data_IF_435809577582
#
_entry.id   IF_435809577582
#
_cell.length_a   1.000
_cell.length_b   1.000
_cell.length_c   1.000
_cell.angle_alpha   90.00
_cell.angle_beta   90.00
_cell.angle_gamma   90.00
#
_symmetry.space_group_name_H-M   'P 1'
#
loop_
_entity.id
_entity.type
_entity.pdbx_description
1 polymer ?
#
# COMPACT_ATOMS: atom_id res chain seq x y z
N UNK A 1 35.23 -37.77 -27.02
CA UNK A 1 34.17 -37.35 -27.37
C UNK A 1 33.76 -37.93 -25.25
N UNK A 2 33.96 -36.80 -24.55
CA UNK A 2 33.91 -36.63 -23.28
C UNK A 2 33.40 -35.18 -22.79
N UNK A 3 32.16 -35.06 -22.90
CA UNK A 3 31.74 -33.60 -21.87
C UNK A 3 31.69 -32.53 -21.72
N UNK A 4 31.46 -31.68 -22.88
CA UNK A 4 30.77 -30.31 -22.86
C UNK A 4 29.66 -29.86 -21.77
N UNK A 5 29.50 -30.75 -20.76
CA UNK A 5 28.43 -30.86 -19.80
C UNK A 5 28.35 -29.83 -18.66
N UNK A 6 29.60 -29.39 -18.49
CA UNK A 6 30.22 -28.13 -16.83
C UNK A 6 29.50 -26.93 -16.71
N UNK A 7 29.67 -26.11 -18.08
CA UNK A 7 29.29 -24.85 -18.34
C UNK A 7 27.68 -24.45 -18.21
N UNK A 8 26.64 -25.56 -18.41
CA UNK A 8 25.28 -24.93 -19.20
C UNK A 8 24.80 -25.38 -17.47
N UNK A 9 25.57 -25.98 -16.40
CA UNK A 9 25.24 -26.49 -15.07
C UNK A 9 25.05 -24.77 -14.05
N UNK A 10 26.25 -24.26 -14.26
CA UNK A 10 26.34 -22.72 -14.03
C UNK A 10 25.66 -21.55 -13.86
N UNK A 11 25.25 -22.09 -15.18
CA UNK A 11 24.39 -20.39 -15.62
C UNK A 11 22.75 -20.37 -15.43
N UNK A 12 22.60 -21.80 -15.15
CA UNK A 12 20.69 -21.62 -14.56
C UNK A 12 20.53 -21.05 -13.47
N UNK A 13 21.69 -21.03 -12.59
CA UNK A 13 21.36 -20.99 -10.96
C UNK A 13 21.22 -19.62 -10.63
N UNK A 14 21.13 -18.83 -12.06
CA UNK A 14 21.44 -17.14 -11.22
C UNK A 14 19.90 -16.21 -11.38
N UNK A 15 18.67 -16.99 -12.17
CA UNK A 15 17.46 -16.59 -12.24
C UNK A 15 15.94 -17.17 -11.79
N UNK A 16 16.16 -17.23 -10.42
CA UNK A 16 15.30 -17.61 -9.28
C UNK A 16 14.91 -16.80 -8.08
N UNK A 17 15.88 -15.39 -8.37
CA UNK A 17 15.24 -14.33 -6.65
C UNK A 17 14.86 -13.35 -7.74
N UNK A 18 13.50 -12.99 -8.75
CA UNK A 18 12.58 -12.45 -8.56
C UNK A 18 11.76 -12.66 -7.52
N UNK A 19 11.93 -12.48 -6.50
CA UNK A 19 10.95 -13.00 -5.23
C UNK A 19 10.29 -11.86 -4.84
N UNK A 20 8.17 -11.64 -5.64
CA UNK A 20 7.69 -10.80 -5.27
C UNK A 20 8.17 -9.36 -4.37
N UNK A 21 8.55 -8.17 -4.64
CA UNK A 21 7.83 -6.63 -4.06
C UNK A 21 6.56 -6.86 -3.56
N UNK A 22 5.79 -7.76 -2.44
CA UNK A 22 5.05 -7.62 -2.07
C UNK A 22 4.77 -6.19 -1.80
N UNK A 23 3.99 -5.63 -2.34
CA UNK A 23 3.81 -4.09 -1.64
C UNK A 23 2.63 -4.14 -0.76
N UNK A 24 2.86 -4.30 0.80
CA UNK A 24 2.27 -4.66 1.82
C UNK A 24 1.24 -3.23 1.64
N UNK A 25 0.40 -3.65 1.13
CA UNK A 25 -0.64 -2.62 1.15
C UNK A 25 -1.63 -2.62 2.35
N UNK A 26 -1.41 -3.69 3.92
CA UNK A 26 -1.72 -3.70 4.75
C UNK A 26 -1.36 -2.97 5.45
N UNK A 27 -2.65 -2.27 6.46
CA UNK A 27 -1.96 -1.37 7.54
C UNK A 27 -1.10 -1.63 8.97
N UNK A 28 -0.63 -0.73 9.03
CA UNK A 28 -0.13 -1.48 10.97
C UNK A 28 -1.20 -1.45 12.10
N UNK A 29 -0.80 -2.08 12.92
CA UNK A 29 -1.40 -2.27 14.15
C UNK A 29 -1.82 -0.92 14.90
N UNK A 30 -1.73 0.24 14.56
CA UNK A 30 -2.28 1.32 15.39
C UNK A 30 -1.98 2.56 14.23
N UNK A 31 -2.96 3.62 14.29
CA UNK A 31 -2.68 5.09 13.65
C UNK A 31 -1.11 5.34 14.28
N UNK A 32 -0.30 6.05 13.39
CA UNK A 32 1.28 6.31 13.49
C UNK A 32 0.73 7.69 14.33
N UNK A 33 2.44 8.49 15.10
CA UNK A 33 2.23 9.50 15.34
C UNK A 33 2.84 10.17 13.96
N UNK A 34 3.00 9.76 12.63
CA UNK A 34 3.62 10.45 11.37
C UNK A 34 2.30 10.41 10.97
N UNK A 35 1.93 11.10 10.28
CA UNK A 35 0.23 11.30 9.38
C UNK A 35 1.10 10.67 8.12
N UNK A 36 0.00 9.82 7.79
CA UNK A 36 -0.32 9.57 5.80
C UNK A 36 0.19 10.32 5.14
N UNK A 37 0.74 10.77 3.99
CA UNK A 37 0.44 11.98 3.10
C UNK A 37 0.18 11.33 1.63
N UNK A 38 -1.15 12.39 1.29
CA UNK A 38 -1.28 11.80 -0.43
C UNK A 38 0.14 12.43 -1.28
N UNK A 39 0.41 11.45 -2.35
CA UNK A 39 1.31 11.57 -3.48
C UNK A 39 0.54 11.23 -4.95
N UNK A 40 1.25 11.92 -5.20
CA UNK A 40 0.65 11.95 -7.31
C UNK A 40 1.88 12.03 -7.65
N UNK A 41 2.06 10.55 -8.22
CA UNK A 41 3.30 11.20 -9.06
C UNK A 41 3.13 11.22 -10.96
N UNK A 42 3.87 11.47 -11.52
CA UNK A 42 2.73 12.10 -12.90
C UNK A 42 2.39 10.82 -14.01
N UNK A 43 1.51 10.92 -14.08
CA UNK A 43 0.47 10.23 -15.02
C UNK A 43 0.13 8.91 -14.22
N UNK A 44 -0.15 8.98 -12.96
CA UNK A 44 -0.83 8.52 -11.89
C UNK A 44 -1.67 8.69 -11.16
N UNK A 45 -2.69 7.63 -10.54
CA UNK A 45 -3.74 8.12 -9.47
C UNK A 45 -3.08 8.88 -8.22
N UNK A 46 -3.92 9.71 -6.61
CA UNK A 46 -3.01 10.05 -6.19
C UNK A 46 -3.12 8.54 -4.99
N UNK A 47 -2.13 8.21 -4.38
CA UNK A 47 -2.42 7.17 -3.27
C UNK A 47 -1.74 7.60 -2.32
N UNK A 48 -1.43 6.61 -0.91
CA UNK A 48 -0.92 7.08 0.39
C UNK A 48 0.46 6.77 0.23
N UNK A 49 1.32 7.60 1.12
CA UNK A 49 2.67 6.79 0.75
C UNK A 49 3.64 6.72 1.50
N UNK A 50 2.68 5.44 2.51
CA UNK A 50 2.72 4.64 3.37
C UNK A 50 1.67 3.90 3.56
N UNK A 51 1.27 2.55 3.40
CA UNK A 51 0.20 1.83 4.15
C UNK A 51 0.18 1.76 5.58
N UNK A 52 1.83 1.55 6.14
CA UNK A 52 2.35 0.63 7.42
C UNK A 52 1.77 2.68 8.64
N UNK A 53 1.27 3.91 8.17
CA UNK A 53 0.82 4.77 8.68
C UNK A 53 -0.43 4.78 9.30
N UNK A 54 -1.14 3.79 8.51
CA UNK A 54 -2.46 3.39 9.20
C UNK A 54 -2.64 2.56 10.27
N UNK A 55 -3.83 2.58 10.90
CA UNK A 55 -3.79 1.24 11.93
C UNK A 55 -5.53 0.60 11.24
N UNK A 56 -5.91 -0.04 12.08
CA UNK A 56 -7.24 -1.24 11.42
C UNK A 56 -7.85 -0.10 11.70
N UNK A 57 -9.14 0.33 11.09
CA UNK A 57 -10.27 0.84 11.36
C UNK A 57 -11.32 0.83 12.46
N UNK A 58 -11.59 1.27 13.48
CA UNK A 58 -12.47 1.45 14.20
C UNK A 58 -13.56 0.76 13.46
N UNK A 59 -14.12 0.26 14.18
CA UNK A 59 -15.78 -0.26 13.90
C UNK A 59 -16.81 0.71 13.66
N UNK A 60 -16.93 2.16 14.27
CA UNK A 60 -17.59 3.17 14.52
C UNK A 60 -17.22 4.09 13.15
N UNK A 61 -16.27 3.85 12.49
CA UNK A 61 -15.73 4.95 11.59
C UNK A 61 -16.09 3.60 10.24
N UNK A 62 -15.67 2.12 10.22
CA UNK A 62 -16.60 1.33 8.94
C UNK A 62 -17.27 1.99 7.99
N UNK A 63 -18.69 2.36 8.36
CA UNK A 63 -19.29 2.50 7.25
C UNK A 63 -18.93 3.69 6.51
N UNK A 64 -18.54 5.00 7.28
CA UNK A 64 -17.96 6.26 6.96
C UNK A 64 -16.81 5.96 5.56
N UNK A 65 -15.59 5.15 6.07
CA UNK A 65 -14.65 4.59 5.61
C UNK A 65 -15.32 3.31 4.35
N UNK A 66 -16.15 2.58 4.37
CA UNK A 66 -16.37 1.48 3.33
C UNK A 66 -17.09 3.08 2.03
N UNK A 67 -17.97 3.79 2.39
CA UNK A 67 -18.48 5.15 1.48
C UNK A 67 -17.59 5.57 0.99
N UNK A 68 -16.03 6.34 2.03
CA UNK A 68 -15.14 6.84 0.93
C UNK A 68 -14.57 5.84 0.24
N UNK A 69 -14.12 4.44 0.17
CA UNK A 69 -13.59 3.62 -0.38
C UNK A 69 -14.50 3.36 -1.53
N UNK A 70 -15.86 3.41 -1.73
CA UNK A 70 -16.18 2.87 -2.67
C UNK A 70 -16.75 4.05 -4.05
N UNK A 71 -16.81 5.61 -3.75
CA UNK A 71 -16.38 6.27 -4.19
C UNK A 71 -15.48 6.92 -5.40
N UNK A 72 -14.11 5.63 -4.94
CA UNK A 72 -13.32 5.45 -5.40
C UNK A 72 -13.30 4.15 -6.55
N UNK A 73 -13.84 3.04 -6.20
CA UNK A 73 -14.10 1.86 -7.38
C UNK A 73 -14.35 1.05 -6.58
N UNK A 74 -14.95 1.07 -5.57
CA UNK A 74 -16.21 -0.61 -5.10
C UNK A 74 -14.99 -0.61 -3.87
N UNK A 75 -14.01 -0.26 -3.27
CA UNK A 75 -12.56 -0.52 -2.28
C UNK A 75 -13.79 -0.58 -1.08
N UNK A 76 -13.59 -1.25 0.16
CA UNK A 76 -13.63 -0.98 1.34
C UNK A 76 -12.13 -0.54 2.27
N UNK A 77 -12.71 0.10 3.51
CA UNK A 77 -11.87 0.81 4.00
C UNK A 77 -10.80 -0.78 4.62
N UNK A 78 -9.80 -0.50 4.76
CA UNK A 78 -9.20 -1.62 5.70
C UNK A 78 -7.58 -1.12 6.30
N UNK A 79 -7.74 0.32 6.23
CA UNK A 79 -6.91 1.31 7.50
C UNK A 79 -7.52 3.16 7.86
N UNK A 80 -7.45 3.12 8.78
CA UNK A 80 -7.34 4.58 9.44
C UNK A 80 -6.27 5.08 10.02
N UNK A 81 -6.69 6.41 9.95
CA UNK A 81 -5.37 7.79 9.97
C UNK A 81 -6.43 8.85 10.79
N UNK A 82 -6.60 9.42 12.03
CA UNK A 82 -7.08 10.24 12.24
C UNK A 82 -6.97 11.82 12.05
N UNK A 83 -5.66 12.10 11.28
CA UNK A 83 -5.01 13.48 10.75
C UNK A 83 -4.40 13.16 9.43
N UNK A 84 -4.65 12.79 8.48
CA UNK A 84 -4.06 12.53 7.17
C UNK A 84 -3.21 14.01 6.66
N UNK A 85 -2.44 14.06 5.58
CA UNK A 85 -2.20 15.03 5.17
C UNK A 85 -2.45 14.80 3.77
N UNK A 86 -2.60 16.35 2.70
CA UNK A 86 -2.65 16.39 1.39
C UNK A 86 -1.73 16.67 0.96
N UNK A 87 -1.07 16.40 -0.76
CA UNK A 87 -0.01 16.71 -1.52
C UNK A 87 0.63 17.61 -1.00
N UNK A 88 0.45 18.58 -0.52
CA UNK A 88 1.42 19.72 -0.19
C UNK A 88 1.69 19.55 1.40
N UNK A 89 1.30 18.63 2.05
CA UNK A 89 1.71 17.97 3.86
C UNK A 89 0.98 18.95 4.60
N UNK A 90 -0.54 19.52 4.33
CA UNK A 90 -1.15 20.39 5.10
C UNK A 90 -2.27 18.80 5.44
N UNK A 91 -2.57 19.76 6.79
CA UNK A 91 -3.84 18.54 7.27
C UNK A 91 -5.00 18.69 6.56
N UNK A 92 -5.53 17.40 6.49
CA UNK A 92 -6.91 17.87 5.66
C UNK A 92 -8.07 17.93 6.48
N UNK A 93 -7.81 17.52 7.83
CA UNK A 93 -9.06 18.13 8.70
C UNK A 93 -10.00 17.44 8.77
N UNK A 94 -9.57 16.49 8.27
CA UNK A 94 -10.38 14.54 8.28
C UNK A 94 -9.92 13.64 8.66
N UNK A 95 -10.62 12.77 8.61
CA UNK A 95 -10.08 11.30 8.64
C UNK A 95 -9.56 10.93 7.59
N UNK A 96 -8.37 9.68 7.60
CA UNK A 96 -8.18 9.03 6.32
C UNK A 96 -8.28 7.64 6.10
N UNK A 97 -8.88 7.06 5.02
CA UNK A 97 -8.89 5.78 4.88
C UNK A 97 -8.14 4.44 4.07
N UNK A 98 -7.16 3.86 3.99
CA UNK A 98 -6.64 3.18 3.39
C UNK A 98 -7.60 1.99 2.76
N UNK A 99 -7.89 2.28 1.91
CA UNK A 99 -8.55 1.60 0.62
C UNK A 99 -7.91 0.46 -0.05
N UNK A 100 -9.00 -0.91 -0.05
CA UNK A 100 -8.59 -2.10 -0.81
C UNK A 100 -10.03 -2.05 -1.82
N UNK A 101 -9.60 -3.10 -3.07
CA UNK A 101 -10.66 -3.77 -3.83
C UNK A 101 -10.19 -5.39 -3.29
N UNK A 102 -11.43 -5.78 -2.95
CA UNK A 102 -11.50 -7.28 -2.68
C UNK A 102 -12.48 -8.23 -3.72
#
# INVERSE_FOLDING_TARGET
MIRNLTSIIFGVFIMLFSGCAYFNFTPGDKPSATSPKLVSPPGQKQFWNNAKLFGPVPAMYQDEGNKECAAQGDGKAIGYHPDPKDYYGKSMGKRGYLCAVF
#
